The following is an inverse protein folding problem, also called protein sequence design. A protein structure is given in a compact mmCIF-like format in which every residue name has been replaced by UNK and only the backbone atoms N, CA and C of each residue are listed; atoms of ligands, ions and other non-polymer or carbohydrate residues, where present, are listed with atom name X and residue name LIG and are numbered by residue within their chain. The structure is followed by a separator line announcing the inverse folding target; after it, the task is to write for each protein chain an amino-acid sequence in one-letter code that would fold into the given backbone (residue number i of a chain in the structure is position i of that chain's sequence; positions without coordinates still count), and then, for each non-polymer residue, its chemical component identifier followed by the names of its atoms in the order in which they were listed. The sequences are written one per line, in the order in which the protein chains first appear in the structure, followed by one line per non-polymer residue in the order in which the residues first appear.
data_IF_618109846546
#
_entry.id   IF_618109846546
#
_cell.length_a   1.000
_cell.length_b   1.000
_cell.length_c   1.000
_cell.angle_alpha   90.00
_cell.angle_beta   90.00
_cell.angle_gamma   90.00
#
_symmetry.space_group_name_H-M   'P 1'
#
loop_
_entity.id
_entity.type
_entity.pdbx_description
1 polymer ?
#
# COMPACT_ATOMS: atom_id res chain seq x y z
N UNK A 1 16.46 8.98 -6.91
CA UNK A 1 15.64 8.41 -5.83
C UNK A 1 15.61 7.22 -6.07
N UNK A 2 15.60 6.59 -4.66
CA UNK A 2 15.65 5.11 -4.19
C UNK A 2 13.82 5.18 -3.93
N UNK A 3 13.59 4.50 -4.85
CA UNK A 3 11.99 4.01 -4.74
C UNK A 3 11.91 2.36 -3.53
N UNK A 4 12.13 2.93 -2.45
CA UNK A 4 11.80 1.45 -1.73
C UNK A 4 10.66 0.79 -2.21
N UNK A 5 11.07 -0.55 -2.81
CA UNK A 5 10.10 -1.83 -2.87
C UNK A 5 8.82 -2.09 -1.74
N UNK A 6 7.84 -2.06 -1.94
CA UNK A 6 6.57 -2.37 -1.00
C UNK A 6 6.57 -3.73 -1.14
N UNK A 7 6.66 -4.26 -0.02
CA UNK A 7 6.46 -5.81 -0.01
C UNK A 7 5.67 -6.30 1.19
N UNK A 8 5.16 -7.44 1.57
CA UNK A 8 4.45 -8.02 2.70
C UNK A 8 5.10 -7.99 3.98
N UNK A 9 4.52 -7.41 4.77
CA UNK A 9 5.48 -7.40 5.83
C UNK A 9 5.98 -6.39 6.47
N UNK A 10 5.86 -5.40 5.34
CA UNK A 10 6.54 -3.98 5.64
C UNK A 10 5.85 -3.04 6.49
N UNK A 11 5.92 -2.43 7.58
CA UNK A 11 5.15 -1.66 8.31
C UNK A 11 5.22 0.16 7.66
N UNK A 12 3.89 0.36 7.22
CA UNK A 12 3.61 1.72 6.49
C UNK A 12 2.52 2.27 7.18
N UNK A 13 2.63 3.49 6.93
CA UNK A 13 1.54 4.77 7.24
C UNK A 13 0.62 5.05 5.92
N UNK A 14 -0.60 4.83 5.74
CA UNK A 14 -1.95 4.63 4.90
C UNK A 14 -2.71 5.94 4.93
N UNK A 15 -2.66 6.13 4.18
CA UNK A 15 -3.54 7.69 3.96
C UNK A 15 -5.32 7.12 3.38
N UNK A 16 -6.07 6.89 4.22
CA UNK A 16 -7.05 6.30 4.12
C UNK A 16 -8.68 7.36 4.99
N UNK A 17 -9.49 7.89 3.85
CA UNK A 17 -10.68 8.69 4.01
C UNK A 17 -9.91 9.82 4.61
N UNK A 18 -8.66 10.79 4.80
CA UNK A 18 -8.32 11.88 4.89
C UNK A 18 -7.55 11.65 6.27
N UNK A 19 -7.90 10.51 7.06
CA UNK A 19 -7.18 10.43 8.33
C UNK A 19 -5.53 9.50 7.76
N UNK A 20 -4.84 9.24 8.76
CA UNK A 20 -3.57 8.56 8.29
C UNK A 20 -3.59 7.61 9.52
N UNK A 21 -3.27 6.04 9.02
CA UNK A 21 -3.72 5.05 9.27
C UNK A 21 -2.17 4.53 9.79
N UNK A 22 -1.92 3.42 11.06
CA UNK A 22 -0.28 2.88 10.81
C UNK A 22 -0.94 1.19 10.48
N UNK A 23 -0.41 0.70 9.76
CA UNK A 23 -0.11 -0.81 9.55
C UNK A 23 0.58 -1.63 8.81
N UNK A 24 0.59 -2.78 8.53
CA UNK A 24 1.15 -3.68 8.06
C UNK A 24 0.86 -3.92 6.57
N UNK A 25 1.63 -3.99 5.67
CA UNK A 25 1.33 -4.27 3.91
C UNK A 25 0.89 -5.72 4.33
N UNK A 26 -0.37 -6.35 4.00
CA UNK A 26 -0.67 -7.83 3.83
C UNK A 26 -0.05 -8.54 2.53
N UNK A 27 -0.84 -7.63 1.60
CA UNK A 27 -0.47 -7.89 -0.23
C UNK A 27 -0.18 -7.02 -1.17
N UNK A 28 0.70 -7.34 -2.12
CA UNK A 28 1.15 -6.58 -2.74
C UNK A 28 0.20 -7.49 -4.71
N UNK A 29 -0.54 -6.34 -4.96
CA UNK A 29 -1.19 -7.39 -6.30
C UNK A 29 -0.66 -6.11 -7.11
N UNK A 30 -0.08 -7.07 -8.10
CA UNK A 30 0.50 -6.13 -9.46
C UNK A 30 -0.67 -6.96 -10.60
N UNK A 31 -1.43 -5.46 -11.68
CA UNK A 31 -2.12 -6.14 -12.86
C UNK A 31 -1.35 -5.12 -13.73
N UNK A 32 -0.80 -6.20 -14.51
CA UNK A 32 -0.90 -5.73 -16.27
C UNK A 32 -1.96 -5.65 -16.89
N UNK A 33 -1.77 -4.09 -16.54
CA UNK A 33 -3.06 -3.36 -17.64
C UNK A 33 -1.94 -2.54 -18.95
N UNK A 34 -2.64 -2.94 -20.31
CA UNK A 34 -1.95 -2.23 -20.90
C UNK A 34 -1.76 -0.53 -21.50
N UNK A 35 -1.29 -0.07 -21.15
CA UNK A 35 -0.97 1.70 -20.81
C UNK A 35 -0.94 1.87 -19.59
N UNK A 36 -1.32 1.56 -18.09
CA UNK A 36 -1.24 1.49 -16.98
C UNK A 36 -1.23 0.61 -16.41
N UNK A 37 -0.21 0.32 -15.64
CA UNK A 37 0.36 -0.95 -14.77
C UNK A 37 0.14 -0.07 -13.12
N UNK A 38 -1.15 -1.12 -12.62
CA UNK A 38 -1.72 -0.52 -11.32
C UNK A 38 -1.05 -1.63 -10.22
N UNK A 39 -0.43 -0.66 -9.32
CA UNK A 39 0.31 -1.90 -8.06
C UNK A 39 -1.11 -1.69 -6.99
N UNK A 40 -1.39 -2.66 -6.40
CA UNK A 40 -2.53 -2.70 -5.57
C UNK A 40 -2.35 -3.14 -4.42
N UNK A 41 -1.93 -2.20 -3.39
CA UNK A 41 -1.39 -2.53 -2.12
C UNK A 41 -2.83 -3.08 -1.25
N UNK A 42 -2.55 -4.31 -0.34
CA UNK A 42 -3.46 -4.55 0.58
C UNK A 42 -2.26 -4.39 2.06
N UNK A 43 -3.07 -3.42 2.79
CA UNK A 43 -2.58 -3.20 4.17
C UNK A 43 -3.74 -3.41 5.41
N UNK A 44 -3.15 -4.16 6.42
CA UNK A 44 -3.94 -4.36 7.65
C UNK A 44 -3.50 -3.34 8.07
N UNK A 45 -4.43 -2.29 8.94
CA UNK A 45 -4.31 -1.28 9.78
C UNK A 45 -5.59 -1.47 10.95
N UNK A 46 -4.97 -1.05 12.35
CA UNK A 46 -6.08 -1.38 12.80
C UNK A 46 -6.78 -2.56 12.66
N UNK A 47 -6.92 -3.64 12.62
CA UNK A 47 -8.16 -4.43 12.43
C UNK A 47 -8.89 -4.43 11.15
N UNK A 48 -8.64 -3.54 10.05
CA UNK A 48 -9.21 -2.98 8.60
C UNK A 48 -8.36 -3.22 7.43
N UNK A 49 -9.00 -4.16 6.99
CA UNK A 49 -8.09 -4.39 5.35
C UNK A 49 -8.18 -2.74 4.76
N UNK A 50 -7.38 -2.47 4.30
CA UNK A 50 -7.65 -1.50 3.24
C UNK A 50 -6.86 -1.34 1.90
N UNK A 51 -7.19 -1.58 0.81
CA UNK A 51 -6.72 -1.99 -0.40
C UNK A 51 -6.61 -0.42 -1.06
N UNK A 52 -5.24 0.13 -1.56
CA UNK A 52 -4.82 1.09 -1.68
C UNK A 52 -3.83 0.76 -2.86
N UNK A 53 -3.46 2.26 -4.02
CA UNK A 53 -2.39 2.46 -4.48
C UNK A 53 -1.03 2.71 -4.00
N UNK A 54 -0.03 2.74 -4.46
CA UNK A 54 1.37 3.17 -3.97
C UNK A 54 1.40 4.28 -3.37
N UNK A 55 0.81 5.71 -4.15
CA UNK A 55 0.63 6.75 -3.37
C UNK A 55 0.45 7.22 -2.74
N UNK A 56 -0.74 6.44 -2.05
CA UNK A 56 -1.29 7.06 -0.22
C UNK A 56 -0.38 6.24 0.19
N UNK A 57 0.67 5.43 0.28
CA UNK A 57 1.91 4.69 1.03
C UNK A 57 3.18 5.15 1.54
N UNK A 58 3.06 5.32 2.66
CA UNK A 58 4.91 6.15 2.69
C UNK A 58 5.14 4.67 3.53
N UNK A 59 6.62 4.17 3.39
CA UNK A 59 7.22 3.51 4.35
C UNK A 59 7.72 4.16 5.23
N UNK A 60 7.70 3.10 6.31
CA UNK A 60 8.01 3.62 7.74
C UNK A 60 9.83 3.34 7.81
#
# INVERSE_FOLDING_TARGET
MTVQSISPGLPVEVRFAGRRLEGVVDEVRWTPTWGEPRSEIVVDADGTTITTGRASIQPR
#
